data_IF_828716512758
#
_entry.id   IF_828716512758
#
_cell.length_a   1.000
_cell.length_b   1.000
_cell.length_c   1.000
_cell.angle_alpha   90.00
_cell.angle_beta   90.00
_cell.angle_gamma   90.00
#
_symmetry.space_group_name_H-M   'P 1'
#
loop_
_entity.id
_entity.type
_entity.pdbx_description
1 polymer ?
#
# COMPACT_ATOMS: atom_id res chain seq x y z
N UNK A 1 19.02 6.54 24.91
CA UNK A 1 18.82 7.78 23.60
C UNK A 1 20.50 7.42 22.94
N UNK A 2 21.84 7.15 23.30
CA UNK A 2 22.71 6.91 22.90
C UNK A 2 23.05 5.82 22.31
N UNK A 3 22.55 4.71 22.53
CA UNK A 3 22.84 3.41 22.11
C UNK A 3 21.67 3.19 20.62
N UNK A 4 20.94 3.59 20.36
CA UNK A 4 19.94 3.69 19.69
C UNK A 4 20.46 4.60 18.24
N UNK A 5 21.63 5.62 18.35
CA UNK A 5 22.66 6.36 17.81
C UNK A 5 23.19 5.42 17.29
N UNK A 6 23.78 4.95 17.81
CA UNK A 6 25.34 4.33 17.92
C UNK A 6 25.07 2.98 16.54
N UNK A 7 24.39 2.46 17.18
CA UNK A 7 23.36 1.25 16.14
C UNK A 7 22.97 1.67 14.61
N UNK A 8 22.75 2.76 14.55
CA UNK A 8 21.93 3.26 12.95
C UNK A 8 23.04 4.15 12.83
N UNK A 9 24.44 4.38 13.24
CA UNK A 9 25.28 4.63 12.44
C UNK A 9 26.51 3.21 12.02
N UNK A 10 26.50 2.43 12.51
CA UNK A 10 27.15 1.07 12.41
C UNK A 10 25.88 0.45 11.11
N UNK A 11 24.85 -0.12 11.30
CA UNK A 11 24.00 -0.45 10.38
C UNK A 11 23.89 0.62 8.81
N UNK A 12 24.53 1.85 9.04
CA UNK A 12 24.56 2.60 8.16
C UNK A 12 25.86 2.01 7.51
N UNK A 13 27.27 2.45 8.16
CA UNK A 13 28.31 1.71 7.79
C UNK A 13 28.05 0.44 7.04
N UNK A 14 27.28 -0.49 7.83
CA UNK A 14 27.04 -2.08 7.24
C UNK A 14 26.11 -1.93 5.65
N UNK A 15 25.23 -1.24 5.55
CA UNK A 15 24.88 -0.90 4.31
C UNK A 15 25.24 -0.61 3.03
N UNK A 16 26.57 0.69 3.48
CA UNK A 16 27.46 0.86 2.72
C UNK A 16 28.12 0.11 2.20
N UNK A 17 28.77 -0.79 3.05
CA UNK A 17 29.88 -1.86 2.13
C UNK A 17 29.43 -2.86 1.43
N UNK A 18 28.44 -3.29 2.34
CA UNK A 18 27.04 -4.37 1.02
C UNK A 18 26.63 -3.95 0.04
N UNK A 19 26.49 -2.41 -0.07
CA UNK A 19 25.71 -1.86 -1.09
C UNK A 19 26.69 -1.60 -2.35
N UNK A 20 28.19 -1.14 -2.04
CA UNK A 20 29.23 -0.77 -2.88
C UNK A 20 29.67 -2.11 -3.56
N UNK A 21 29.40 -3.66 -2.49
CA UNK A 21 29.78 -5.14 -2.73
C UNK A 21 29.17 -5.18 -3.93
N UNK A 22 27.85 -5.25 -3.59
CA UNK A 22 26.91 -5.38 -4.76
C UNK A 22 26.26 -4.74 -6.11
N UNK A 23 26.90 -3.68 -6.10
CA UNK A 23 26.57 -2.95 -7.10
C UNK A 23 25.20 -1.74 -6.39
N UNK A 24 24.93 -2.26 -5.10
CA UNK A 24 23.47 -0.99 -5.48
C UNK A 24 23.77 -0.25 -3.93
N UNK A 25 22.49 0.63 -4.71
CA UNK A 25 22.97 2.29 -3.67
C UNK A 25 22.52 1.65 -2.38
N UNK A 26 23.64 2.21 -1.26
CA UNK A 26 23.63 2.25 0.25
C UNK A 26 22.25 2.34 0.68
N UNK A 27 21.68 3.37 0.25
CA UNK A 27 20.27 3.71 0.69
C UNK A 27 18.85 3.18 0.19
N UNK A 28 19.23 2.34 -0.75
CA UNK A 28 17.88 1.04 -1.34
C UNK A 28 17.95 0.08 -0.41
N UNK A 29 19.48 -0.02 0.01
CA UNK A 29 19.55 -1.38 0.52
C UNK A 29 19.32 -0.84 2.14
N UNK A 30 19.14 -0.07 2.81
CA UNK A 30 18.91 0.27 3.87
C UNK A 30 17.55 0.38 3.76
N UNK A 31 16.61 0.84 3.15
CA UNK A 31 15.32 0.98 3.11
C UNK A 31 14.72 -0.46 2.65
N UNK A 32 15.43 -1.76 2.20
CA UNK A 32 15.58 -2.77 1.96
C UNK A 32 15.00 -3.52 3.70
N UNK A 33 16.35 -3.21 4.20
CA UNK A 33 16.14 -3.74 5.64
C UNK A 33 15.35 -3.11 6.80
N UNK A 34 15.24 -2.17 6.66
CA UNK A 34 14.17 -1.44 7.34
C UNK A 34 12.67 -1.89 7.12
N UNK A 35 12.20 -2.04 6.38
CA UNK A 35 10.82 -2.66 5.61
C UNK A 35 10.87 -4.23 5.70
N UNK A 36 12.04 -5.08 6.04
CA UNK A 36 12.20 -6.70 6.32
C UNK A 36 12.01 -6.23 8.01
N UNK A 37 12.41 -5.45 8.80
CA UNK A 37 12.23 -5.53 10.32
C UNK A 37 10.99 -5.23 10.24
N UNK A 38 10.02 -3.95 9.34
CA UNK A 38 8.77 -4.00 9.45
C UNK A 38 8.18 -5.18 9.67
N UNK A 39 8.45 -5.98 8.31
CA UNK A 39 7.55 -6.92 7.78
C UNK A 39 7.85 -8.37 8.53
N UNK A 40 8.99 -8.21 9.10
CA UNK A 40 9.01 -9.23 10.56
C UNK A 40 8.68 -8.84 12.36
N UNK A 41 8.13 -7.31 12.20
CA UNK A 41 7.49 -6.96 13.60
C UNK A 41 8.65 -6.18 14.31
N UNK A 42 9.74 -6.52 14.01
CA UNK A 42 10.52 -5.84 15.03
C UNK A 42 11.01 -4.33 14.80
N UNK A 43 10.22 -3.74 13.73
CA UNK A 43 10.05 -2.36 13.88
C UNK A 43 8.35 -1.82 13.73
N UNK A 44 7.87 -0.48 13.94
CA UNK A 44 6.84 -0.43 13.84
C UNK A 44 6.90 0.40 12.10
N UNK A 45 5.64 -0.07 11.35
CA UNK A 45 5.50 0.49 10.34
C UNK A 45 4.84 0.11 9.57
N UNK A 46 4.03 0.31 8.66
CA UNK A 46 3.19 -0.32 7.57
C UNK A 46 3.90 -1.89 7.18
N UNK A 47 3.52 -2.94 7.05
CA UNK A 47 3.85 -4.46 6.65
C UNK A 47 3.62 -4.27 5.38
N UNK A 48 4.66 -5.16 4.44
CA UNK A 48 4.46 -5.40 2.58
C UNK A 48 2.90 -5.61 2.52
N UNK A 49 2.64 -6.45 3.51
CA UNK A 49 1.28 -7.55 3.11
C UNK A 49 0.16 -6.21 3.59
N UNK A 50 0.14 -5.52 4.40
CA UNK A 50 -0.76 -4.47 4.98
C UNK A 50 -1.34 -3.39 3.62
N UNK A 51 0.33 -3.00 3.25
CA UNK A 51 0.17 -2.15 2.17
C UNK A 51 -0.17 -2.97 1.02
N UNK A 52 -0.33 -4.08 0.65
CA UNK A 52 -1.12 -4.88 -0.27
C UNK A 52 -2.20 -5.11 -0.55
N UNK A 53 -2.96 -5.68 0.48
CA UNK A 53 -3.78 -5.75 1.07
C UNK A 53 -5.05 -4.43 1.28
N UNK A 54 -4.06 -2.91 1.94
CA UNK A 54 -4.94 -1.91 1.13
C UNK A 54 -5.04 -1.65 0.08
N UNK A 55 -4.13 -2.09 -0.92
CA UNK A 55 -3.98 -1.65 -2.42
C UNK A 55 -5.11 -2.45 -2.89
N UNK A 56 -5.50 -3.80 -2.62
CA UNK A 56 -6.46 -4.82 -3.08
C UNK A 56 -8.28 -4.33 -2.60
N UNK A 57 -8.19 -3.70 -1.30
CA UNK A 57 -9.45 -3.23 -0.79
C UNK A 57 -9.93 -1.90 -1.52
N UNK A 58 -9.04 -0.63 -2.07
CA UNK A 58 -9.17 0.28 -2.23
C UNK A 58 -9.61 -0.31 -4.01
N UNK A 59 -8.71 -1.06 -4.35
CA UNK A 59 -9.59 -1.57 -6.09
C UNK A 59 -11.06 -2.04 -5.89
N UNK A 60 -10.91 -2.77 -4.78
CA UNK A 60 -12.67 -3.19 -4.58
C UNK A 60 -13.52 -2.67 -4.09
N UNK A 61 -13.17 -1.30 -3.89
CA UNK A 61 -14.45 -0.59 -3.45
C UNK A 61 -14.53 0.68 -4.62
N UNK A 62 -13.21 0.49 -5.36
CA UNK A 62 -13.20 1.14 -6.43
C UNK A 62 -14.53 0.96 -8.03
N UNK A 63 -14.00 -0.82 -7.57
CA UNK A 63 -15.30 -1.97 -8.66
C UNK A 63 -16.57 -1.49 -7.90
N UNK A 64 -16.72 -1.75 -6.94
CA UNK A 64 -18.00 -2.15 -6.46
C UNK A 64 -18.70 -0.39 -6.48
N UNK A 65 -18.39 0.45 -6.56
CA UNK A 65 -19.05 2.10 -6.54
C UNK A 65 -19.10 2.28 -7.88
N UNK A 66 -18.74 1.12 -8.72
CA UNK A 66 -18.52 1.77 -10.35
C UNK A 66 -19.75 0.98 -11.17
N UNK A 67 -20.10 -0.58 -10.25
CA UNK A 67 -21.35 -0.98 -10.02
C UNK A 67 -22.35 -0.56 -9.43
N UNK A 68 -22.30 0.03 -8.43
CA UNK A 68 -23.30 0.62 -7.98
C UNK A 68 -24.19 1.22 -8.41
N UNK A 69 -23.02 2.61 -9.00
CA UNK A 69 -23.36 3.86 -9.99
C UNK A 69 -24.18 3.39 -11.40
N UNK A 70 -24.16 2.24 -12.03
CA UNK A 70 -24.50 1.62 -12.67
C UNK A 70 -25.97 1.21 -12.77
N UNK A 71 -25.83 0.18 -11.30
CA UNK A 71 -27.65 -0.18 -10.67
C UNK A 71 -28.21 1.05 -11.02
N UNK A 72 -27.84 1.83 -9.63
CA UNK A 72 -28.77 2.98 -9.63
C UNK A 72 -29.30 4.08 -10.98
N UNK A 73 -28.23 4.05 -11.78
CA UNK A 73 -28.79 4.36 -12.98
C UNK A 73 -29.57 3.73 -13.47
N UNK A 74 -29.63 2.30 -14.00
CA UNK A 74 -30.16 1.76 -14.40
C UNK A 74 -32.07 1.33 -13.81
N UNK A 75 -31.83 1.69 -12.16
CA UNK A 75 -32.88 1.58 -11.87
C UNK A 75 -33.71 3.11 -11.88
N UNK A 76 -33.00 3.77 -11.85
CA UNK A 76 -33.63 5.25 -12.03
C UNK A 76 -34.60 5.59 -13.37
N UNK A 77 -33.86 5.13 -14.31
CA UNK A 77 -34.02 4.63 -15.83
C UNK A 77 -35.43 4.09 -15.75
N UNK A 78 -35.32 2.46 -15.20
CA UNK A 78 -36.37 1.95 -15.40
C UNK A 78 -37.88 2.76 -14.41
N UNK A 79 -37.77 3.20 -13.57
CA UNK A 79 -38.41 3.90 -12.63
C UNK A 79 -39.24 5.37 -13.36
N UNK A 80 -38.53 5.74 -14.29
CA UNK A 80 -38.94 7.08 -15.01
C UNK A 80 -39.84 6.58 -16.16
N UNK A 81 -39.67 5.41 -16.30
CA UNK A 81 -40.15 4.42 -17.58
C UNK A 81 -41.84 4.09 -16.95
N UNK A 82 -41.83 3.39 -15.79
CA UNK A 82 -43.30 3.10 -15.57
C UNK A 82 -44.08 3.97 -14.87
N UNK A 83 -43.19 5.34 -14.31
CA UNK A 83 -44.24 6.77 -14.43
C UNK A 83 -44.57 7.30 -15.57
N UNK A 84 -44.44 6.57 -16.90
CA UNK A 84 -44.92 7.43 -18.18
C UNK A 84 -46.00 6.80 -18.28
N UNK A 85 -47.27 7.16 -18.43
CA UNK A 85 -48.74 6.75 -18.40
C UNK A 85 -48.34 5.98 -20.24
N UNK A 86 -48.72 5.41 -20.16
CA UNK A 86 -49.09 4.61 -21.64
C UNK A 86 -50.07 4.69 -22.19
N UNK A 87 -50.27 5.68 -23.08
CA UNK A 87 -51.41 6.30 -23.84
C UNK A 87 -51.83 5.71 -24.95
#
# INVERSE_FOLDING_TARGET
MIDAKKDESTRSGACRRIGEQLGINPETLRGWVMQTEIDAGDRAGTTTSDAQRLADLEKEVRELRRANAILRSASAFFAAELDRPSH
#
